data_IF_395968470274
#
_entry.id   IF_395968470274
#
_cell.length_a   1.000
_cell.length_b   1.000
_cell.length_c   1.000
_cell.angle_alpha   90.00
_cell.angle_beta   90.00
_cell.angle_gamma   90.00
#
_symmetry.space_group_name_H-M   'P 1'
#
loop_
_entity.id
_entity.type
_entity.pdbx_description
1 polymer ?
#
# COMPACT_ATOMS: atom_id res chain seq x y z
N UNK A 1 -11.41 -16.58 7.13
CA UNK A 1 -10.80 -15.15 7.72
C UNK A 1 -12.23 -14.81 8.59
N UNK A 2 -11.25 -14.19 10.15
CA UNK A 2 -11.99 -13.58 10.94
C UNK A 2 -11.95 -11.60 10.73
N UNK A 3 -12.50 -11.42 10.41
CA UNK A 3 -12.51 -9.45 10.41
C UNK A 3 -12.44 -8.44 10.86
N UNK A 4 -11.93 -7.68 11.06
CA UNK A 4 -12.17 -6.57 11.88
C UNK A 4 -12.90 -5.62 10.97
N UNK A 5 -13.80 -5.10 11.12
CA UNK A 5 -14.48 -4.14 10.22
C UNK A 5 -14.30 -2.98 10.71
N UNK A 6 -13.36 -1.76 10.31
CA UNK A 6 -13.63 -0.09 10.59
C UNK A 6 -14.01 0.16 9.62
N UNK A 7 -14.84 1.21 9.86
CA UNK A 7 -15.29 2.74 9.27
C UNK A 7 -15.89 2.97 7.41
N UNK A 8 -16.79 3.23 7.34
CA UNK A 8 -16.93 3.91 6.31
C UNK A 8 -16.46 5.32 6.40
N UNK A 9 -15.68 5.75 6.20
CA UNK A 9 -14.96 7.06 5.86
C UNK A 9 -15.11 7.83 4.01
N UNK A 10 -16.11 8.73 4.38
CA UNK A 10 -16.20 9.76 3.05
C UNK A 10 -15.02 10.56 3.18
N UNK A 11 -14.23 10.83 2.71
CA UNK A 11 -13.47 11.90 2.82
C UNK A 11 -13.23 12.17 1.09
N UNK A 12 -13.25 13.08 0.67
CA UNK A 12 -12.65 14.17 -0.18
C UNK A 12 -11.92 14.87 0.46
N UNK A 13 -10.15 14.65 0.30
CA UNK A 13 -9.24 15.57 0.29
C UNK A 13 -8.28 15.28 -0.43
N UNK A 14 -8.44 16.53 -1.36
CA UNK A 14 -7.70 17.28 -2.30
C UNK A 14 -6.62 17.84 -1.29
N UNK A 15 -5.56 17.48 -1.48
CA UNK A 15 -4.47 17.41 -0.55
C UNK A 15 -3.83 19.06 -1.66
N UNK A 16 -3.26 19.91 -1.16
CA UNK A 16 -3.10 21.11 -2.30
C UNK A 16 -1.58 20.81 -2.93
N UNK A 17 -0.86 19.92 -2.29
CA UNK A 17 0.87 19.47 -2.52
C UNK A 17 0.46 18.49 -2.87
N UNK A 18 -0.17 17.37 -3.51
CA UNK A 18 -0.34 16.36 -4.58
C UNK A 18 -0.37 16.63 -5.75
N UNK A 19 -0.04 16.90 -7.12
CA UNK A 19 -0.31 17.05 -8.07
C UNK A 19 -0.27 15.69 -9.07
N UNK A 20 -1.46 15.66 -9.76
CA UNK A 20 -2.24 14.57 -10.66
C UNK A 20 -1.18 15.07 -12.25
N UNK A 21 -0.22 14.62 -12.61
CA UNK A 21 0.08 15.32 -13.69
C UNK A 21 -1.31 15.08 -14.83
N UNK A 22 -1.67 15.76 -15.07
CA UNK A 22 -3.07 16.36 -16.19
C UNK A 22 -2.89 15.52 -17.69
N UNK A 23 -2.64 14.38 -17.76
CA UNK A 23 -3.34 13.40 -19.27
C UNK A 23 -3.68 12.58 -19.00
N UNK A 24 -3.81 12.39 -18.34
CA UNK A 24 -4.52 10.46 -17.71
C UNK A 24 -5.75 10.49 -17.65
N UNK A 25 -6.66 9.67 -18.35
CA UNK A 25 -7.94 9.12 -18.34
C UNK A 25 -8.13 8.07 -17.54
N UNK A 26 -9.57 8.26 -16.32
CA UNK A 26 -9.86 6.97 -15.59
C UNK A 26 -8.95 5.99 -15.27
N UNK A 27 -8.78 5.39 -17.14
CA UNK A 27 -8.19 4.33 -16.90
C UNK A 27 -6.63 3.69 -16.63
N UNK A 28 -5.78 4.91 -16.29
CA UNK A 28 -4.14 4.81 -16.53
C UNK A 28 -3.93 5.37 -15.07
N UNK A 29 -2.61 4.03 -15.50
CA UNK A 29 -1.87 4.76 -14.02
C UNK A 29 -0.44 5.52 -14.48
N UNK A 30 -1.32 6.89 -14.23
CA UNK A 30 -0.80 7.73 -13.39
C UNK A 30 -0.09 8.42 -12.45
N UNK A 31 1.21 8.71 -12.50
CA UNK A 31 2.46 8.77 -11.88
C UNK A 31 1.79 10.06 -10.95
N UNK A 32 2.20 10.15 -9.44
CA UNK A 32 1.75 10.87 -8.75
C UNK A 32 3.19 11.53 -8.42
N UNK A 33 2.92 12.43 -7.73
CA UNK A 33 4.19 13.76 -7.85
C UNK A 33 3.50 14.64 -5.88
N UNK A 34 4.54 14.19 -5.51
CA UNK A 34 4.66 15.01 -4.08
C UNK A 34 5.97 15.93 -3.79
N UNK A 35 5.81 17.08 -3.83
CA UNK A 35 7.12 18.51 -4.08
C UNK A 35 7.16 18.86 -2.17
N UNK A 36 7.35 18.47 -1.15
CA UNK A 36 7.32 19.41 0.07
C UNK A 36 8.58 20.38 0.17
N UNK A 37 8.10 21.46 0.66
CA UNK A 37 8.83 22.51 0.18
C UNK A 37 9.52 22.26 1.74
N UNK A 38 9.97 21.94 2.69
CA UNK A 38 10.16 21.72 4.16
C UNK A 38 10.23 20.86 5.26
N UNK A 39 10.93 20.34 5.91
CA UNK A 39 11.00 19.12 7.10
C UNK A 39 9.51 18.66 7.73
N UNK A 40 8.98 17.39 7.36
CA UNK A 40 7.95 17.27 8.15
C UNK A 40 7.11 15.59 7.67
N UNK A 41 6.06 15.36 8.32
CA UNK A 41 5.75 13.76 7.77
C UNK A 41 4.37 14.42 6.89
N UNK A 42 4.22 13.42 6.18
CA UNK A 42 3.11 13.77 5.05
C UNK A 42 2.45 12.10 4.52
N UNK A 43 1.40 12.22 4.80
CA UNK A 43 0.37 11.38 4.74
C UNK A 43 -0.25 11.23 3.24
N UNK A 44 0.00 10.18 2.47
CA UNK A 44 -0.96 10.44 1.34
C UNK A 44 -2.10 9.52 1.19
N UNK A 45 -3.41 10.08 1.71
CA UNK A 45 -4.40 9.57 1.83
C UNK A 45 -5.13 8.23 0.33
N UNK A 46 -4.32 8.61 -0.57
CA UNK A 46 -4.35 8.13 -1.89
C UNK A 46 -3.83 6.59 -2.04
N UNK A 47 -2.41 6.36 -1.45
CA UNK A 47 -1.72 5.05 -1.30
C UNK A 47 -1.68 4.99 -0.10
N UNK A 48 -2.18 5.64 0.94
CA UNK A 48 -1.64 5.13 2.46
C UNK A 48 -0.19 5.45 3.14
N UNK A 49 0.52 6.16 1.56
CA UNK A 49 2.00 6.09 1.80
C UNK A 49 2.39 7.21 3.28
N UNK A 50 2.94 7.09 3.99
CA UNK A 50 3.81 8.66 4.74
C UNK A 50 5.16 8.68 4.82
N UNK A 51 5.37 9.63 4.23
CA UNK A 51 7.09 9.99 3.76
C UNK A 51 7.35 10.90 5.06
N UNK A 52 8.45 10.79 5.54
CA UNK A 52 9.08 11.67 6.65
C UNK A 52 10.31 12.52 5.57
N UNK A 53 10.21 13.33 5.90
CA UNK A 53 11.17 14.28 4.81
C UNK A 53 12.27 15.30 5.74
N UNK A 54 13.87 15.35 5.46
CA UNK A 54 14.55 16.48 6.22
C UNK A 54 14.05 18.03 5.58
N UNK A 55 13.94 17.86 4.23
CA UNK A 55 13.71 18.71 3.39
C UNK A 55 13.10 19.28 2.40
N UNK A 56 13.35 19.92 1.39
CA UNK A 56 12.56 20.21 0.56
C UNK A 56 13.04 18.70 -0.81
N UNK A 57 11.95 18.31 -1.13
CA UNK A 57 12.66 17.30 -2.35
C UNK A 57 11.03 17.00 -3.06
N UNK A 58 11.67 16.33 -4.40
CA UNK A 58 10.48 15.56 -5.29
C UNK A 58 10.39 14.31 -5.33
N UNK A 59 9.41 14.02 -4.97
CA UNK A 59 9.34 12.32 -5.03
C UNK A 59 7.90 11.70 -5.78
N UNK A 60 8.11 11.17 -6.73
CA UNK A 60 7.85 10.79 -7.68
C UNK A 60 6.91 9.47 -7.24
N UNK A 61 5.96 8.80 -7.48
CA UNK A 61 5.44 7.07 -7.44
C UNK A 61 4.31 7.04 -7.89
N UNK A 62 4.33 5.40 -8.00
CA UNK A 62 3.19 4.95 -8.76
C UNK A 62 2.71 3.45 -8.30
N UNK A 63 1.60 2.51 -8.50
CA UNK A 63 1.40 1.53 -8.07
C UNK A 63 1.44 0.80 -9.15
N UNK A 64 2.12 -0.53 -9.25
CA UNK A 64 2.65 -1.62 -9.71
C UNK A 64 2.04 -2.82 -9.71
N UNK A 65 2.30 -3.76 -10.14
CA UNK A 65 0.95 -5.01 -10.20
C UNK A 65 2.18 -6.38 -9.48
N UNK A 66 1.68 -6.77 -8.31
CA UNK A 66 2.54 -8.16 -7.76
C UNK A 66 2.09 -8.87 -8.97
N UNK A 67 1.61 -9.08 -10.02
CA UNK A 67 1.48 -9.78 -10.83
C UNK A 67 2.75 -10.96 -11.51
N UNK A 68 3.76 -10.35 -11.79
CA UNK A 68 4.77 -10.57 -12.82
C UNK A 68 5.70 -10.92 -11.77
N UNK A 69 5.63 -11.16 -10.40
CA UNK A 69 6.19 -11.38 -9.40
C UNK A 69 6.11 -12.49 -8.66
N UNK A 70 4.95 -13.09 -8.73
CA UNK A 70 3.87 -14.32 -8.24
C UNK A 70 4.37 -15.52 -7.54
N UNK A 71 5.16 -16.35 -9.03
CA UNK A 71 6.19 -16.84 -9.04
C UNK A 71 7.08 -17.05 -8.08
N UNK A 72 8.04 -15.93 -7.44
CA UNK A 72 9.03 -16.14 -6.64
C UNK A 72 8.67 -15.34 -5.30
N UNK A 73 7.40 -15.01 -4.97
CA UNK A 73 6.62 -14.95 -4.31
C UNK A 73 6.20 -16.11 -3.23
N UNK A 74 5.85 -16.97 -4.41
CA UNK A 74 5.23 -18.34 -4.01
C UNK A 74 6.47 -19.40 -3.99
N UNK A 75 7.14 -19.10 -4.29
CA UNK A 75 8.76 -20.24 -4.30
C UNK A 75 8.94 -19.90 -2.82
N UNK A 76 9.12 -18.52 -2.30
CA UNK A 76 9.21 -18.55 -0.89
C UNK A 76 8.44 -18.03 -0.03
N UNK A 77 6.90 -18.98 -0.11
CA UNK A 77 6.40 -19.15 0.64
C UNK A 77 5.77 -17.62 1.34
N UNK A 78 5.83 -16.57 0.78
CA UNK A 78 5.51 -15.09 0.84
C UNK A 78 4.06 -14.80 0.51
N UNK A 79 3.22 -13.68 1.19
CA UNK A 79 1.85 -13.00 0.90
C UNK A 79 2.11 -11.82 0.76
N UNK A 80 1.81 -11.09 0.05
CA UNK A 80 1.02 -9.31 -0.19
C UNK A 80 0.65 -9.73 1.11
N UNK A 81 1.15 -8.12 1.35
CA UNK A 81 0.58 -7.36 2.92
C UNK A 81 0.11 -6.06 2.80
N UNK A 82 0.38 -5.32 1.21
CA UNK A 82 0.33 -4.01 0.65
C UNK A 82 0.27 -3.62 -0.47
N UNK A 83 -0.02 -2.71 -0.97
CA UNK A 83 0.29 -2.50 -2.64
C UNK A 83 1.92 -2.11 -2.88
N UNK A 84 2.13 -2.63 -4.22
CA UNK A 84 3.64 -2.79 -4.79
C UNK A 84 3.46 -1.36 -5.33
N UNK A 85 4.63 -0.57 -4.93
CA UNK A 85 5.12 0.94 -5.43
C UNK A 85 6.30 0.93 -5.83
N UNK A 86 6.55 1.86 -6.93
CA UNK A 86 7.42 2.28 -8.02
C UNK A 86 7.73 3.69 -7.03
N UNK A 87 8.87 3.80 -6.78
CA UNK A 87 9.05 5.39 -6.16
C UNK A 87 10.56 5.99 -6.41
N UNK A 88 10.10 7.02 -6.41
CA UNK A 88 11.45 7.74 -6.91
C UNK A 88 11.48 9.06 -6.18
N UNK A 89 12.80 9.76 -6.11
CA UNK A 89 13.32 10.74 -5.73
C UNK A 89 14.31 12.01 -5.90
N UNK A 90 14.22 12.98 -6.15
CA UNK A 90 15.14 13.88 -6.79
C UNK A 90 16.17 13.97 -5.95
N UNK A 91 16.08 14.03 -4.83
CA UNK A 91 17.74 14.21 -3.58
C UNK A 91 16.89 13.14 -2.71
N UNK A 92 17.36 12.36 -2.65
CA UNK A 92 17.30 10.88 -1.92
C UNK A 92 17.47 11.18 -0.35
N UNK A 93 18.44 11.81 -0.10
CA UNK A 93 18.96 11.91 1.08
C UNK A 93 17.86 12.58 1.78
N UNK A 94 17.63 13.62 1.65
CA UNK A 94 16.07 14.30 1.96
C UNK A 94 14.73 13.58 2.92
N UNK A 95 14.57 12.01 2.21
CA UNK A 95 13.83 11.13 2.90
C UNK A 95 14.28 10.57 3.94
N UNK A 96 14.03 10.97 4.90
CA UNK A 96 14.30 10.11 6.26
C UNK A 96 13.55 8.89 6.36
N UNK A 97 12.20 8.39 6.02
CA UNK A 97 11.36 7.36 6.14
C UNK A 97 10.42 7.08 5.07
N UNK A 98 9.92 5.82 4.64
CA UNK A 98 9.01 5.61 4.35
C UNK A 98 7.90 4.60 5.00
N UNK A 99 7.02 5.18 4.76
CA UNK A 99 5.81 3.96 5.95
C UNK A 99 5.24 3.28 4.59
N UNK A 100 5.43 2.16 4.46
CA UNK A 100 4.78 1.26 3.68
C UNK A 100 3.66 0.53 4.23
N UNK A 101 2.31 0.95 3.64
CA UNK A 101 1.02 0.22 4.34
C UNK A 101 1.02 -0.73 3.85
N UNK A 102 0.45 -1.24 5.10
CA UNK A 102 -0.13 -3.26 5.13
C UNK A 102 -1.66 -3.23 5.19
N UNK A 103 -2.28 -4.16 5.32
CA UNK A 103 -3.89 -4.74 5.84
C UNK A 103 -3.07 -5.62 6.72
N UNK A 104 -2.04 -6.07 6.90
CA UNK A 104 -1.98 -6.74 8.38
C UNK A 104 -2.82 -6.41 9.34
N UNK A 105 -3.41 -7.48 10.46
CA UNK A 105 -3.98 -6.97 11.84
C UNK A 105 -3.15 -7.72 12.73
N UNK A 106 -2.12 -7.16 12.87
CA UNK A 106 -0.83 -7.77 13.95
C UNK A 106 -1.03 -8.00 15.27
N UNK A 107 -2.09 -7.37 16.13
CA UNK A 107 -2.72 -7.03 17.31
C UNK A 107 -2.91 -8.29 18.22
N UNK A 108 -2.31 -9.73 17.70
CA UNK A 108 -2.03 -10.95 18.01
C UNK A 108 -0.99 -11.94 17.75
N UNK A 109 -0.36 -11.35 16.10
CA UNK A 109 0.32 -11.47 15.32
C UNK A 109 2.33 -11.26 15.65
N UNK A 110 3.32 -12.28 14.97
CA UNK A 110 4.29 -11.43 15.19
C UNK A 110 5.18 -10.77 13.96
N UNK A 111 5.38 -9.81 14.37
CA UNK A 111 5.76 -8.81 13.76
C UNK A 111 7.51 -8.63 12.95
N UNK A 112 8.03 -9.49 13.30
CA UNK A 112 9.03 -10.27 13.00
C UNK A 112 9.10 -10.97 11.62
N UNK A 113 7.49 -11.62 11.54
CA UNK A 113 7.42 -12.28 9.66
C UNK A 113 7.14 -10.95 8.67
N UNK A 114 6.90 -9.71 8.53
CA UNK A 114 6.52 -8.50 8.37
C UNK A 114 7.99 -8.35 7.62
N UNK A 115 7.91 -8.17 6.24
CA UNK A 115 8.82 -7.64 5.52
C UNK A 115 9.02 -6.82 4.71
N UNK A 116 9.35 -6.24 3.98
CA UNK A 116 9.91 -5.22 2.39
C UNK A 116 10.16 -5.77 1.22
N UNK A 117 9.72 -6.32 0.33
CA UNK A 117 9.98 -6.85 -0.75
C UNK A 117 10.48 -5.70 -1.38
N UNK A 118 11.92 -5.53 -1.66
CA UNK A 118 12.45 -5.01 -2.66
C UNK A 118 13.13 -5.84 -3.95
N UNK A 119 12.47 -4.98 -5.47
CA UNK A 119 13.04 -5.98 -6.88
C UNK A 119 13.89 -4.53 -7.54
N UNK A 120 15.01 -5.26 -7.57
CA UNK A 120 16.58 -5.05 -8.36
C UNK A 120 16.23 -5.62 -9.45
N UNK A 121 17.67 -5.31 -10.20
CA UNK A 121 18.10 -5.78 -11.23
C UNK A 121 18.05 -7.14 -11.39
N UNK A 122 18.86 -7.90 -9.92
CA UNK A 122 19.10 -8.82 -9.73
C UNK A 122 17.74 -9.60 -9.11
N UNK A 123 16.95 -9.34 -8.90
CA UNK A 123 15.35 -9.95 -9.11
C UNK A 123 14.76 -9.16 -7.39
N UNK A 124 14.41 -10.06 -6.47
CA UNK A 124 13.75 -9.43 -5.22
C UNK A 124 14.52 -9.84 -3.75
N UNK A 125 14.73 -8.81 -3.41
CA UNK A 125 15.43 -8.62 -1.99
C UNK A 125 14.54 -9.20 -0.65
N UNK A 126 14.80 -9.32 0.21
CA UNK A 126 13.56 -9.31 1.20
C UNK A 126 14.44 -7.95 2.57
N UNK A 127 14.02 -6.69 2.84
CA UNK A 127 14.36 -6.10 3.28
C UNK A 127 13.71 -5.85 4.83
N UNK A 128 14.15 -6.20 5.99
CA UNK A 128 13.98 -5.83 7.49
C UNK A 128 13.12 -4.54 7.74
N UNK A 129 12.10 -4.45 7.85
CA UNK A 129 11.47 -2.95 8.34
C UNK A 129 12.31 -2.11 9.50
N UNK A 130 12.45 -1.32 10.02
CA UNK A 130 13.25 -0.48 10.87
C UNK A 130 12.08 -0.83 11.82
N UNK A 131 10.84 -0.58 11.73
CA UNK A 131 9.68 -1.11 12.60
C UNK A 131 8.62 -1.37 11.71
N UNK A 132 7.43 -1.88 12.50
CA UNK A 132 6.36 -1.81 12.02
C UNK A 132 5.30 -1.91 12.83
N UNK A 133 4.37 -0.83 12.65
CA UNK A 133 3.25 -0.43 13.54
C UNK A 133 2.22 -1.32 12.88
N UNK A 134 0.96 -0.35 13.45
CA UNK A 134 -0.69 -1.72 13.34
C UNK A 134 -0.94 -1.45 11.89
N UNK A 135 -0.41 -0.32 11.26
CA UNK A 135 -0.56 -0.72 9.77
C UNK A 135 0.49 -0.21 8.95
N UNK A 136 1.22 -0.17 9.41
CA UNK A 136 2.30 0.48 8.39
C UNK A 136 4.21 -0.62 8.71
N UNK A 137 4.54 -0.53 7.43
CA UNK A 137 6.38 -0.78 8.34
C UNK A 137 6.83 -0.29 7.46
N UNK A 138 7.74 0.38 8.72
CA UNK A 138 8.96 1.66 8.12
C UNK A 138 10.16 1.06 7.59
N UNK A 139 10.48 1.81 6.66
CA UNK A 139 12.29 1.83 6.18
C UNK A 139 12.85 3.12 6.47
N UNK A 140 14.00 3.54 7.01
CA UNK A 140 14.58 5.01 7.11
C UNK A 140 15.91 4.89 6.10
N UNK A 141 16.44 5.68 5.64
CA UNK A 141 16.72 5.91 4.95
C UNK A 141 16.74 5.24 3.84
N UNK A 142 15.59 5.10 2.75
CA UNK A 142 15.04 4.35 2.07
C UNK A 142 16.39 4.10 0.37
N UNK A 143 16.17 2.96 -0.20
CA UNK A 143 16.94 3.34 -1.29
C UNK A 143 15.56 3.29 -1.98
N UNK A 144 15.22 4.01 -2.91
CA UNK A 144 13.88 4.06 -3.99
C UNK A 144 14.04 3.41 -5.08
N UNK A 145 13.04 2.64 -5.27
CA UNK A 145 13.03 1.81 -6.40
C UNK A 145 11.41 0.97 -5.95
N UNK A 146 10.92 -0.17 -6.57
CA UNK A 146 9.62 -1.02 -6.46
C UNK A 146 10.40 -1.92 -5.16
N UNK A 147 8.84 -1.61 -4.64
CA UNK A 147 8.91 -1.89 -2.99
C UNK A 147 7.41 -1.86 -2.53
N UNK A 148 7.23 -2.98 -1.71
CA UNK A 148 5.88 -3.11 -0.80
C UNK A 148 6.08 -4.31 0.22
N UNK A 149 5.17 -4.08 0.80
CA UNK A 149 4.71 -4.82 2.01
C UNK A 149 4.52 -6.08 1.93
N UNK A 150 5.29 -7.52 2.31
CA UNK A 150 4.71 -8.49 2.23
C UNK A 150 5.29 -9.48 4.12
N UNK A 151 4.35 -10.54 4.00
CA UNK A 151 4.42 -11.79 5.30
C UNK A 151 4.67 -12.69 4.70
N UNK A 152 6.00 -13.22 5.67
CA UNK A 152 6.91 -14.66 5.68
C UNK A 152 6.00 -15.40 6.08
N UNK A 153 4.99 -16.24 5.48
CA UNK A 153 4.35 -17.39 6.14
C UNK A 153 5.51 -18.19 6.90
N UNK A 154 5.23 -18.84 8.14
CA UNK A 154 5.68 -19.82 8.89
C UNK A 154 4.85 -21.21 8.93
N UNK A 155 5.73 -22.39 8.91
CA UNK A 155 5.61 -23.66 8.50
C UNK A 155 4.10 -24.13 9.04
N UNK A 156 3.75 -22.84 10.51
CA UNK A 156 2.86 -23.99 11.30
C UNK A 156 1.69 -22.86 10.48
N UNK A 157 0.70 -23.38 9.43
CA UNK A 157 -0.25 -22.57 9.30
C UNK A 157 -1.39 -21.43 10.56
N UNK A 158 -0.72 -20.15 10.79
CA UNK A 158 -1.76 -19.72 11.72
C UNK A 158 -2.16 -18.67 10.55
N UNK A 159 -3.53 -18.69 10.57
CA UNK A 159 -4.53 -17.65 10.13
C UNK A 159 -3.94 -16.73 10.45
N UNK A 160 -3.80 -15.69 9.48
CA UNK A 160 -3.12 -14.39 9.94
C UNK A 160 -4.21 -13.41 9.50
N UNK A 161 -4.46 -12.46 10.70
CA UNK A 161 -5.80 -11.41 10.36
C UNK A 161 -5.34 -10.13 9.49
N UNK A 162 -6.34 -9.63 9.03
CA UNK A 162 -5.81 -8.33 7.65
C UNK A 162 -7.48 -7.96 8.28
N UNK A 163 -7.05 -6.08 7.98
CA UNK A 163 -7.63 -5.11 8.15
C UNK A 163 -8.41 -5.31 6.70
N UNK A 164 -9.27 -5.48 6.19
CA UNK A 164 -10.60 -5.71 4.89
C UNK A 164 -11.48 -4.62 4.56
N UNK A 165 -11.66 -4.07 3.62
CA UNK A 165 -12.96 -3.40 3.23
C UNK A 165 -13.94 -4.10 3.10
N UNK A 166 -15.26 -3.46 3.36
CA UNK A 166 -16.66 -4.30 2.70
C UNK A 166 -17.05 -3.49 1.64
N UNK A 167 -17.49 -3.91 0.23
CA UNK A 167 -18.11 -3.50 -0.97
C UNK A 167 -19.94 -4.28 -0.54
N UNK A 168 -20.56 -3.89 -0.89
CA UNK A 168 -21.74 -4.17 -0.82
C UNK A 168 -22.61 -3.40 -1.75
N UNK A 169 -23.25 -4.00 -3.35
CA UNK A 169 -23.56 -3.85 -3.92
C UNK A 169 -25.18 -4.59 -4.11
N UNK A 170 -25.90 -3.59 -4.50
CA UNK A 170 -27.52 -3.58 -4.67
C UNK A 170 -27.70 -4.03 -5.91
N UNK A 171 -28.60 -5.50 -6.03
CA UNK A 171 -29.31 -5.73 -7.56
C UNK A 171 -30.28 -5.40 -7.76
N UNK A 172 -30.54 -3.64 -8.35
CA UNK A 172 -32.20 -3.16 -9.06
C UNK A 172 -33.31 -4.00 -9.34
N UNK A 173 -33.37 -4.74 -8.34
CA UNK A 173 -34.78 -5.88 -8.77
C UNK A 173 -35.78 -5.29 -8.41
N UNK A 174 -36.86 -4.67 -8.54
CA UNK A 174 -38.28 -4.67 -8.39
C UNK A 174 -38.62 -5.00 -7.17
N UNK A 175 -38.68 -6.47 -6.63
CA UNK A 175 -39.42 -7.16 -6.16
C UNK A 175 -38.96 -7.63 -4.54
N UNK A 176 -38.00 -8.11 -4.77
CA UNK A 176 -36.50 -8.15 -4.13
C UNK A 176 -35.22 -7.86 -3.96
N UNK A 177 -34.81 -7.14 -3.02
CA UNK A 177 -33.42 -6.41 -3.54
C UNK A 177 -32.46 -7.63 -2.61
N UNK A 178 -31.85 -7.51 -3.72
CA UNK A 178 -30.78 -8.64 -3.84
C UNK A 178 -28.89 -8.03 -3.17
N UNK A 179 -28.50 -8.39 -2.20
CA UNK A 179 -27.36 -7.68 -2.15
C UNK A 179 -26.14 -8.46 -2.52
N UNK A 180 -25.08 -8.32 -2.86
CA UNK A 180 -23.51 -8.75 -2.90
C UNK A 180 -22.19 -8.44 -2.13
N UNK A 181 -22.01 -9.04 -1.17
CA UNK A 181 -20.91 -8.42 -0.55
C UNK A 181 -19.84 -8.79 -0.50
N UNK A 182 -18.79 -7.94 -0.76
CA UNK A 182 -17.65 -8.40 -1.11
C UNK A 182 -16.73 -8.24 -0.14
N UNK A 183 -15.56 -9.19 0.82
CA UNK A 183 -15.12 -8.66 1.59
C UNK A 183 -13.27 -8.72 0.67
N UNK A 184 -12.44 -7.50 0.32
CA UNK A 184 -11.49 -7.13 0.11
C UNK A 184 -10.13 -6.92 0.90
N UNK A 185 -9.12 -7.16 0.88
CA UNK A 185 -7.73 -6.79 1.75
C UNK A 185 -8.10 -4.96 1.95
N UNK A 186 -7.33 -4.31 2.84
CA UNK A 186 -7.64 -3.12 2.91
C UNK A 186 -6.54 -2.24 1.88
N UNK A 187 -6.56 -2.51 0.71
CA UNK A 187 -5.16 -2.34 0.18
C UNK A 187 -5.66 -0.82 -1.29
N UNK A 188 -4.66 0.08 -0.99
CA UNK A 188 -5.11 1.25 -1.64
C UNK A 188 -4.93 0.84 -3.03
N UNK A 189 -4.09 0.07 -3.61
CA UNK A 189 -4.05 -0.22 -5.07
C UNK A 189 -5.38 -0.73 -5.59
N UNK A 190 -6.20 -1.42 -5.16
CA UNK A 190 -7.53 -2.15 -4.96
C UNK A 190 -8.87 -0.89 -4.89
N UNK A 191 -8.39 0.01 -3.88
CA UNK A 191 -9.49 1.08 -3.87
C UNK A 191 -9.77 1.94 -5.13
N UNK A 192 -8.37 2.30 -5.55
CA UNK A 192 -8.22 2.74 -6.75
C UNK A 192 -9.23 1.79 -8.29
N UNK A 193 -8.76 1.47 -8.30
CA UNK A 193 -9.49 -0.17 -9.12
C UNK A 193 -10.89 0.49 -9.33
N UNK A 194 -11.15 -0.04 -7.76
CA UNK A 194 -12.80 0.24 -7.57
C UNK A 194 -13.50 1.48 -7.80
N UNK A 195 -12.85 2.73 -7.27
CA UNK A 195 -13.28 3.62 -7.99
C UNK A 195 -13.17 4.29 -9.32
N UNK A 196 -12.74 3.62 -9.89
CA UNK A 196 -12.56 4.12 -11.73
C UNK A 196 -13.27 3.18 -12.39
N UNK A 197 -14.15 2.36 -11.74
CA UNK A 197 -15.68 1.71 -12.66
C UNK A 197 -16.72 2.49 -12.59
#
# INVERSE_FOLDING_TARGET
>A
MRFCVLSLRLFSCICPSFQVSSGASPSSSGNLQFCPTGAGSFHCFYTDLIFEVRGAVTITYQFASWKKHQSAMDAQNLMIAGPLLDIQADLIEAVAAVHFPHFLCLAAEDPSQVWIAHFVEEGMNLEKPDSVGPLHAVLENPRFSLRGAIFKKTWFKRKIKVHAMALLYQELEIVTPKFHLYLLPNDSSLKKVIRSR
#
